data_IF_306737963306
#
_entry.id   IF_306737963306
#
_cell.length_a   1.000
_cell.length_b   1.000
_cell.length_c   1.000
_cell.angle_alpha   90.00
_cell.angle_beta   90.00
_cell.angle_gamma   90.00
#
_symmetry.space_group_name_H-M   'P 1'
#
loop_
_entity.id
_entity.type
_entity.pdbx_description
1 polymer ?
#
# COMPACT_ATOMS: atom_id res chain seq x y z
N UNK A 1 14.61 16.50 -14.11
CA UNK A 1 13.20 16.83 -13.22
C UNK A 1 12.29 16.29 -14.42
N UNK A 2 12.33 15.56 -14.72
CA UNK A 2 11.06 14.56 -15.37
C UNK A 2 10.94 13.47 -14.88
N UNK A 3 12.08 12.78 -15.00
CA UNK A 3 11.62 11.43 -13.68
C UNK A 3 10.95 11.17 -12.42
N UNK A 4 11.75 12.01 -11.92
CA UNK A 4 11.18 12.07 -10.33
C UNK A 4 9.55 12.03 -10.43
N UNK A 5 9.02 13.40 -11.15
CA UNK A 5 7.29 13.33 -11.30
C UNK A 5 6.93 12.19 -11.66
N UNK A 6 7.39 11.32 -12.50
CA UNK A 6 7.23 10.06 -13.23
C UNK A 6 7.09 8.54 -11.72
N UNK A 7 8.20 8.67 -11.01
CA UNK A 7 8.05 7.93 -9.95
C UNK A 7 6.91 8.44 -8.79
N UNK A 8 7.23 9.84 -8.40
CA UNK A 8 5.97 10.17 -7.58
C UNK A 8 4.40 9.65 -8.03
N UNK A 9 4.39 9.82 -9.26
CA UNK A 9 2.92 9.84 -9.93
C UNK A 9 2.74 8.02 -10.01
N UNK A 10 3.72 7.47 -10.18
CA UNK A 10 3.99 6.09 -10.11
C UNK A 10 3.73 5.02 -8.68
N UNK A 11 4.28 6.00 -7.99
CA UNK A 11 3.78 5.72 -6.51
C UNK A 11 2.34 5.74 -5.62
N UNK A 12 1.36 6.69 -6.99
CA UNK A 12 -0.03 6.73 -6.89
C UNK A 12 -0.49 7.69 -5.03
N UNK A 13 0.46 8.68 -4.99
CA UNK A 13 0.39 9.59 -3.54
C UNK A 13 -0.57 9.62 -3.37
N UNK A 14 -1.51 10.27 -4.04
CA UNK A 14 -3.00 10.12 -4.43
C UNK A 14 -4.13 9.18 -3.30
N UNK A 15 -3.52 7.93 -3.79
CA UNK A 15 -4.03 6.57 -2.86
C UNK A 15 -3.15 5.90 -1.42
N UNK A 16 -2.37 6.75 -0.97
CA UNK A 16 -1.78 6.63 0.48
C UNK A 16 -2.82 6.86 1.37
N UNK A 17 -3.94 8.03 1.25
CA UNK A 17 -4.72 8.11 2.50
C UNK A 17 -5.40 6.76 2.65
N UNK A 18 -5.42 6.00 1.86
CA UNK A 18 -6.46 4.89 1.56
C UNK A 18 -5.80 4.15 2.92
N UNK A 19 -4.71 3.66 2.78
CA UNK A 19 -3.66 2.80 3.95
C UNK A 19 -3.48 3.64 5.07
N UNK A 20 -3.29 4.92 4.67
CA UNK A 20 -3.01 5.81 6.51
C UNK A 20 -4.02 5.88 7.03
N UNK A 21 -5.30 6.35 6.93
CA UNK A 21 -6.56 6.90 6.98
C UNK A 21 -6.93 6.07 8.87
N UNK A 22 -6.75 4.51 7.80
CA UNK A 22 -7.14 3.25 8.96
C UNK A 22 -6.22 3.46 10.74
N UNK A 23 -5.10 3.88 10.11
CA UNK A 23 -3.63 3.79 11.28
C UNK A 23 -4.07 5.10 11.65
N UNK A 24 -4.38 6.07 11.19
CA UNK A 24 -5.26 7.10 12.08
C UNK A 24 -6.16 7.21 12.98
N UNK A 25 -6.97 6.36 12.70
CA UNK A 25 -8.41 5.64 13.16
C UNK A 25 -7.87 4.96 14.40
N UNK A 26 -6.94 4.01 14.61
CA UNK A 26 -6.20 3.34 15.22
C UNK A 26 -5.81 4.14 16.27
N UNK A 27 -4.89 4.77 15.71
CA UNK A 27 -3.81 5.67 16.69
C UNK A 27 -5.19 7.17 18.11
N UNK A 28 -5.92 7.52 16.96
CA UNK A 28 -6.96 8.29 17.63
C UNK A 28 -7.84 7.44 19.44
N UNK A 29 -8.01 6.02 18.68
CA UNK A 29 -8.93 5.28 19.41
C UNK A 29 -7.71 4.74 20.34
N UNK A 30 -6.48 4.60 20.44
CA UNK A 30 -5.97 4.03 21.37
C UNK A 30 -5.57 5.55 22.27
N UNK A 31 -5.21 6.29 21.78
CA UNK A 31 -4.79 7.61 22.34
C UNK A 31 -6.04 8.30 23.39
N UNK A 32 -7.87 8.06 22.90
CA UNK A 32 -8.13 7.88 24.07
C UNK A 32 -8.40 6.82 24.72
N UNK A 33 -7.92 5.73 24.85
CA UNK A 33 -7.96 5.14 25.54
C UNK A 33 -6.71 5.09 26.73
N UNK A 34 -6.04 5.40 26.50
CA UNK A 34 -4.42 5.97 27.06
C UNK A 34 -5.53 7.37 27.93
N UNK A 35 -6.23 7.99 27.99
CA UNK A 35 -6.53 9.35 28.75
C UNK A 35 -7.52 9.31 29.25
N UNK A 36 -8.61 8.13 28.80
CA UNK A 36 -9.74 7.75 29.50
C UNK A 36 -10.34 6.45 30.08
N UNK A 37 -9.37 5.54 30.08
CA UNK A 37 -9.63 4.02 30.20
C UNK A 37 -9.36 4.36 31.88
N UNK A 38 -9.70 3.55 32.55
CA UNK A 38 -10.02 3.60 34.62
C UNK A 38 -8.39 2.62 34.48
N UNK A 39 -7.61 2.16 33.70
CA UNK A 39 -6.57 1.27 33.80
C UNK A 39 -5.81 2.15 34.96
N UNK A 40 -5.42 1.58 36.13
CA UNK A 40 -4.82 2.11 37.19
C UNK A 40 -3.22 2.88 36.90
N UNK A 41 -2.82 2.02 35.81
CA UNK A 41 -1.35 2.41 35.30
C UNK A 41 -1.30 2.19 34.00
N UNK A 42 -0.70 3.09 32.92
CA UNK A 42 -1.06 3.51 31.70
C UNK A 42 -0.14 2.37 31.29
N UNK A 43 -0.54 1.39 29.90
CA UNK A 43 0.21 0.00 28.93
C UNK A 43 1.09 0.64 28.57
N UNK A 44 0.87 2.35 27.97
CA UNK A 44 2.54 2.63 26.81
C UNK A 44 2.40 4.11 27.40
N UNK A 45 3.61 4.58 27.34
CA UNK A 45 3.91 5.91 27.78
C UNK A 45 3.38 6.91 26.55
N UNK A 46 3.59 8.62 26.65
CA UNK A 46 2.71 8.99 25.58
C UNK A 46 3.74 9.28 24.21
N UNK A 47 5.16 9.20 24.72
CA UNK A 47 6.21 9.01 24.03
C UNK A 47 6.29 7.55 22.84
N UNK A 48 6.09 6.75 23.83
CA UNK A 48 6.22 5.48 22.51
C UNK A 48 4.31 5.12 21.66
N UNK A 49 3.54 5.39 22.45
CA UNK A 49 2.18 6.06 21.48
C UNK A 49 2.51 6.37 20.21
N UNK A 50 3.54 7.65 20.18
CA UNK A 50 3.37 8.47 19.05
C UNK A 50 4.74 7.68 17.89
N UNK A 51 5.73 7.67 18.87
CA UNK A 51 6.78 6.54 18.25
C UNK A 51 6.46 5.24 17.18
N UNK A 52 5.37 4.11 18.08
CA UNK A 52 4.40 3.59 17.76
C UNK A 52 3.30 3.60 16.28
N UNK A 53 2.50 4.91 16.06
CA UNK A 53 2.03 5.37 15.17
C UNK A 53 2.53 6.09 14.22
N UNK A 54 3.72 6.63 14.13
CA UNK A 54 4.91 7.07 13.08
C UNK A 54 5.27 5.43 12.48
N UNK A 55 5.70 4.39 13.35
CA UNK A 55 6.23 3.30 12.47
C UNK A 55 5.35 2.46 12.00
N UNK A 56 3.66 2.74 11.97
CA UNK A 56 2.51 2.07 11.25
C UNK A 56 2.32 3.10 10.26
N UNK A 57 2.66 4.39 10.06
CA UNK A 57 2.28 5.33 9.11
C UNK A 57 3.55 4.89 8.07
N UNK A 58 4.80 4.83 8.87
CA UNK A 58 5.96 4.60 7.55
C UNK A 58 5.39 2.80 6.72
N UNK A 59 5.00 1.54 7.82
CA UNK A 59 4.38 0.63 7.25
C UNK A 59 3.21 0.59 5.99
N UNK A 60 1.91 1.22 6.78
CA UNK A 60 0.66 1.43 5.73
C UNK A 60 1.45 2.40 4.44
N UNK A 61 2.54 3.42 4.54
CA UNK A 61 2.61 4.27 3.69
C UNK A 61 3.78 3.25 2.21
N UNK A 62 4.78 2.75 2.85
CA UNK A 62 6.16 2.12 2.26
C UNK A 62 5.22 0.58 1.07
N UNK A 63 4.55 0.33 2.36
CA UNK A 63 3.31 -1.15 1.59
C UNK A 63 2.69 -0.71 0.03
N UNK A 64 1.68 0.59 0.88
CA UNK A 64 1.11 0.94 -0.19
C UNK A 64 1.79 1.48 -1.74
N UNK A 65 3.14 1.88 -1.73
CA UNK A 65 3.73 2.08 -2.64
C UNK A 65 4.17 0.83 -3.21
N UNK A 66 4.69 -0.10 -2.52
CA UNK A 66 5.24 -0.99 -3.13
C UNK A 66 3.48 -2.18 -3.76
N UNK A 67 2.63 -2.10 -3.35
CA UNK A 67 1.68 -2.65 -3.84
C UNK A 67 1.20 -1.91 -5.25
N UNK A 68 1.42 -0.55 -5.06
CA UNK A 68 1.24 0.30 -6.54
C UNK A 68 2.07 0.24 -7.56
N UNK A 69 3.06 0.17 -7.24
CA UNK A 69 4.02 -0.33 -8.20
C UNK A 69 3.78 -1.70 -8.90
N UNK A 70 4.01 -2.84 -7.82
CA UNK A 70 3.31 -4.56 -8.04
C UNK A 70 2.26 -4.15 -9.08
N UNK A 71 1.24 -3.39 -9.11
CA UNK A 71 0.18 -3.63 -9.54
C UNK A 71 0.88 -3.09 -11.31
N UNK A 72 1.26 -2.02 -11.34
CA UNK A 72 2.07 -1.06 -12.52
C UNK A 72 3.03 -2.17 -13.21
N UNK A 73 3.64 -3.21 -12.53
CA UNK A 73 4.67 -4.01 -13.07
C UNK A 73 4.34 -5.24 -13.47
N UNK A 74 2.52 -5.44 -12.65
CA UNK A 74 1.96 -6.59 -13.47
C UNK A 74 1.35 -6.71 -14.61
N UNK A 75 0.85 -5.36 -14.47
CA UNK A 75 -0.19 -4.62 -15.67
C UNK A 75 0.47 -4.34 -16.95
N UNK A 76 1.94 -4.18 -16.77
CA UNK A 76 2.73 -3.78 -17.84
C UNK A 76 3.29 -4.80 -18.23
N UNK A 77 3.18 -6.16 -17.63
CA UNK A 77 3.96 -7.99 -17.84
C UNK A 77 2.65 -8.22 -18.61
N UNK A 78 1.31 -8.43 -18.39
CA UNK A 78 0.26 -8.90 -18.75
C UNK A 78 -0.84 -8.70 -20.28
N UNK A 79 0.19 -7.41 -20.95
CA UNK A 79 -0.25 -7.14 -21.64
C UNK A 79 -1.51 -6.21 -21.83
N UNK A 80 -2.05 -6.04 -20.58
CA UNK A 80 -3.72 -5.64 -20.36
C UNK A 80 -3.69 -4.05 -21.00
N UNK A 81 -2.12 -3.32 -21.36
CA UNK A 81 -1.78 -1.93 -21.91
C UNK A 81 -2.05 -1.69 -23.25
N UNK A 82 -1.94 -3.11 -23.98
CA UNK A 82 -1.57 -2.92 -25.78
C UNK A 82 -3.26 -2.81 -26.07
N UNK A 83 -4.19 -3.26 -25.58
CA UNK A 83 -5.80 -2.99 -26.20
C UNK A 83 -6.44 -1.80 -25.09
N UNK A 84 -5.87 -0.84 -24.32
CA UNK A 84 -6.55 -0.18 -23.38
C UNK A 84 -6.24 1.51 -24.50
N UNK A 85 -4.71 1.32 -25.06
CA UNK A 85 -4.49 2.54 -26.01
C UNK A 85 -5.16 3.23 -26.63
N UNK A 86 -5.89 1.71 -27.58
CA UNK A 86 -7.43 1.73 -28.39
C UNK A 86 -8.60 2.28 -27.68
N UNK A 87 -8.62 1.95 -26.30
CA UNK A 87 -10.18 2.34 -25.99
C UNK A 87 -10.03 3.69 -25.25
N UNK A 88 -8.99 4.43 -25.22
CA UNK A 88 -8.56 6.02 -24.75
C UNK A 88 -8.73 6.84 -26.32
N UNK A 89 -8.52 6.42 -27.60
CA UNK A 89 -8.74 6.99 -28.57
C UNK A 89 -10.05 7.01 -29.47
N UNK A 90 -11.13 5.69 -28.96
CA UNK A 90 -12.07 5.82 -29.38
C UNK A 90 -13.55 6.34 -28.75
N UNK A 91 -13.04 7.94 -27.98
CA UNK A 91 -13.64 8.87 -27.42
C UNK A 91 -13.63 10.08 -28.23
N UNK A 92 -14.35 10.17 -29.37
CA UNK A 92 -14.05 11.36 -29.71
C UNK A 92 -14.59 12.62 -28.60
N UNK A 93 -13.54 13.72 -28.14
CA UNK A 93 -13.49 14.71 -26.97
C UNK A 93 -14.43 14.34 -25.66
N UNK A 94 -13.55 13.54 -24.82
CA UNK A 94 -13.39 13.57 -23.60
C UNK A 94 -12.09 13.30 -23.46
N UNK A 95 -11.74 14.41 -22.96
CA UNK A 95 -10.16 14.60 -21.55
C UNK A 95 -10.69 13.79 -20.46
N UNK A 96 -10.20 12.56 -20.38
CA UNK A 96 -10.20 11.98 -19.73
C UNK A 96 -10.48 12.43 -17.96
N UNK A 97 -11.93 12.75 -17.38
CA UNK A 97 -11.90 13.33 -16.04
C UNK A 97 -10.81 12.88 -14.76
N UNK A 98 -10.40 11.51 -15.16
CA UNK A 98 -9.24 11.68 -14.01
C UNK A 98 -8.13 11.05 -14.93
N UNK A 99 -6.60 11.72 -15.79
CA UNK A 99 -5.43 11.04 -15.85
C UNK A 99 -4.60 10.61 -14.81
N UNK A 100 -5.51 9.30 -14.81
CA UNK A 100 -4.80 8.15 -13.79
C UNK A 100 -4.60 6.88 -14.28
N UNK A 101 -4.30 7.31 -15.69
CA UNK A 101 -3.77 6.24 -16.69
C UNK A 101 -2.17 6.63 -17.43
N UNK A 102 -1.48 7.31 -16.50
CA UNK A 102 -0.20 7.28 -17.37
C UNK A 102 0.87 5.86 -16.47
N UNK A 103 0.85 5.22 -16.91
CA UNK A 103 1.88 4.16 -15.92
C UNK A 103 3.20 4.12 -16.33
N UNK A 104 3.84 3.79 -15.41
CA UNK A 104 5.76 3.86 -15.68
C UNK A 104 6.02 3.21 -16.77
N UNK A 105 5.29 2.24 -17.53
CA UNK A 105 5.50 1.34 -18.84
C UNK A 105 5.54 2.49 -19.86
N UNK A 106 4.75 3.59 -20.26
CA UNK A 106 3.96 3.99 -20.83
C UNK A 106 5.05 5.50 -20.96
N UNK A 107 5.64 5.43 -19.67
CA UNK A 107 7.04 6.02 -19.44
C UNK A 107 8.57 5.97 -20.14
N UNK A 108 7.91 4.50 -20.81
CA UNK A 108 9.68 4.07 -21.37
C UNK A 108 10.34 3.34 -19.79
N UNK A 109 10.15 3.28 -18.81
CA UNK A 109 10.72 2.74 -17.81
C UNK A 109 11.06 1.10 -17.99
N UNK A 110 12.04 0.27 -17.79
CA UNK A 110 12.16 -1.01 -17.56
C UNK A 110 11.31 -1.72 -16.92
N UNK A 111 10.67 -2.77 -17.23
CA UNK A 111 10.00 -3.39 -15.81
C UNK A 111 10.98 -4.03 -15.09
N UNK A 112 12.04 -4.27 -15.40
CA UNK A 112 13.21 -4.60 -13.80
C UNK A 112 13.05 -3.41 -12.74
N UNK A 113 13.29 -2.18 -13.76
CA UNK A 113 13.51 -1.18 -12.43
C UNK A 113 12.51 -1.04 -11.80
N UNK A 114 11.17 -1.28 -12.38
CA UNK A 114 10.10 -1.00 -11.38
C UNK A 114 9.65 -2.24 -10.19
N UNK A 115 10.21 -3.31 -10.76
CA UNK A 115 10.48 -4.49 -9.79
C UNK A 115 11.47 -4.15 -8.81
N UNK A 116 12.41 -3.50 -8.82
CA UNK A 116 13.24 -3.01 -8.05
C UNK A 116 12.99 -2.06 -7.05
N UNK A 117 11.79 -1.29 -7.37
CA UNK A 117 10.90 -0.59 -6.79
C UNK A 117 10.54 -1.04 -5.69
N UNK A 118 9.79 -1.84 -6.29
CA UNK A 118 8.92 -2.85 -5.36
C UNK A 118 9.59 -3.36 -4.45
N UNK A 119 10.86 -3.88 -5.04
CA UNK A 119 11.56 -4.62 -3.80
C UNK A 119 11.73 -3.89 -2.72
N UNK A 120 12.37 -2.75 -3.07
CA UNK A 120 12.91 -1.63 -2.19
C UNK A 120 12.05 -0.91 -1.34
N UNK A 121 10.83 -0.46 -1.70
CA UNK A 121 9.46 -0.62 -0.72
C UNK A 121 9.06 -1.16 0.27
N UNK A 122 9.15 -2.46 -0.49
CA UNK A 122 8.46 -3.62 0.65
C UNK A 122 9.66 -4.16 1.56
N UNK A 123 10.67 -4.02 1.09
CA UNK A 123 11.91 -4.08 2.17
C UNK A 123 11.89 -3.21 2.84
N UNK A 124 11.56 -1.74 2.85
CA UNK A 124 11.37 -0.50 3.88
C UNK A 124 10.21 -0.76 4.58
N UNK A 125 9.50 -1.33 4.16
CA UNK A 125 7.87 -1.46 4.77
C UNK A 125 8.39 -2.59 5.83
N UNK A 126 9.10 -3.70 5.64
CA UNK A 126 9.65 -4.48 6.21
C UNK A 126 10.61 -4.14 7.42
N UNK A 127 11.48 -3.73 7.48
CA UNK A 127 12.50 -3.08 8.72
C UNK A 127 11.11 -2.29 9.05
N UNK A 128 10.46 -1.61 9.01
CA UNK A 128 9.44 -0.92 9.92
C UNK A 128 8.99 -1.93 10.67
N UNK A 129 7.83 -3.00 10.22
CA UNK A 129 7.52 -3.73 10.58
C UNK A 129 8.22 -4.45 11.43
N UNK A 130 9.52 -4.73 11.37
CA UNK A 130 10.00 -5.95 12.16
C UNK A 130 10.35 -5.00 13.55
N UNK A 131 10.97 -3.67 13.16
CA UNK A 131 11.46 -2.95 14.21
C UNK A 131 9.74 -2.65 15.45
N UNK A 132 8.59 -2.44 14.88
CA UNK A 132 7.62 -2.49 15.68
C UNK A 132 7.20 -4.15 16.44
N UNK A 133 7.30 -5.49 15.59
CA UNK A 133 7.50 -7.03 16.16
C UNK A 133 8.35 -6.59 17.92
N UNK A 134 9.51 -6.08 17.16
CA UNK A 134 11.13 -6.29 17.99
C UNK A 134 10.29 -5.11 19.32
N UNK A 135 9.77 -4.09 19.35
CA UNK A 135 8.92 -3.41 20.58
C UNK A 135 7.97 -3.87 21.29
N UNK A 136 7.08 -4.33 20.54
CA UNK A 136 5.58 -4.84 21.18
C UNK A 136 5.96 -6.07 21.62
N UNK A 137 6.89 -7.11 21.39
CA UNK A 137 6.86 -8.80 21.58
C UNK A 137 5.71 -9.43 21.20
N UNK A 138 5.51 -8.90 19.91
CA UNK A 138 4.13 -9.64 18.97
C UNK A 138 4.66 -10.15 18.10
N UNK A 139 5.09 -11.29 17.81
CA UNK A 139 5.83 -11.77 17.27
C UNK A 139 4.76 -12.76 15.82
N UNK A 140 3.38 -12.70 16.04
CA UNK A 140 2.67 -12.95 15.14
C UNK A 140 2.24 -12.23 14.04
N UNK A 141 2.66 -10.81 14.43
CA UNK A 141 2.89 -9.95 13.32
C UNK A 141 3.56 -10.27 12.18
N UNK A 142 4.61 -10.94 12.11
CA UNK A 142 5.54 -11.79 11.16
C UNK A 142 4.54 -12.46 10.27
N UNK A 143 4.05 -12.85 10.76
CA UNK A 143 2.78 -13.93 9.76
C UNK A 143 2.27 -13.19 9.49
N UNK A 144 1.49 -12.21 9.90
CA UNK A 144 0.39 -11.26 9.50
C UNK A 144 1.21 -10.52 8.23
N UNK A 145 2.50 -9.92 8.32
CA UNK A 145 3.38 -9.16 7.33
C UNK A 145 3.23 -10.00 6.17
N UNK A 146 3.62 -11.44 6.42
CA UNK A 146 3.89 -12.19 5.16
C UNK A 146 2.32 -12.58 4.23
N UNK A 147 1.59 -12.50 5.25
CA UNK A 147 0.17 -12.84 4.50
C UNK A 147 -0.13 -11.48 3.98
N UNK A 148 0.11 -10.69 4.56
CA UNK A 148 -0.33 -9.04 3.34
C UNK A 148 0.76 -8.94 1.97
N UNK A 149 1.77 -9.55 2.41
CA UNK A 149 2.92 -9.31 1.16
C UNK A 149 2.38 -10.87 0.02
N UNK A 150 1.48 -11.42 0.92
CA UNK A 150 1.37 -12.87 -0.33
C UNK A 150 -0.07 -12.19 -0.76
N UNK A 151 -1.23 -11.56 -0.09
CA UNK A 151 -2.02 -11.08 -0.61
C UNK A 151 -1.96 -9.85 -1.65
N UNK A 152 -0.82 -8.98 -1.33
CA UNK A 152 -0.36 -7.90 -2.05
C UNK A 152 -0.40 -8.22 -3.37
N UNK A 153 0.98 -9.36 -3.80
CA UNK A 153 1.10 -10.49 -4.71
C UNK A 153 0.20 -10.95 -5.47
N UNK A 154 -0.51 -11.48 -4.84
CA UNK A 154 -2.20 -12.67 -5.13
C UNK A 154 -3.01 -11.70 -6.20
N UNK A 155 -3.15 -10.26 -5.32
CA UNK A 155 -3.96 -9.21 -5.85
C UNK A 155 -4.04 -9.14 -7.54
N UNK A 156 -2.88 -8.02 -7.50
CA UNK A 156 -2.23 -8.14 -9.32
C UNK A 156 -1.90 -9.17 -9.92
N UNK A 157 -0.57 -10.18 -9.99
CA UNK A 157 0.14 -10.94 -10.17
C UNK A 157 0.06 -12.11 -9.53
N UNK A 158 0.60 -13.63 -10.63
CA UNK A 158 0.52 -14.57 -10.50
C UNK A 158 -1.07 -15.36 -12.05
N UNK A 159 -0.87 -16.64 -11.32
CA UNK A 159 -1.25 -17.62 -12.84
C UNK A 159 -3.24 -17.08 -12.41
N UNK A 160 -3.24 -16.74 -11.51
CA UNK A 160 -4.55 -16.41 -11.00
C UNK A 160 -4.69 -15.39 -10.11
N UNK A 161 -4.95 -14.13 -10.54
CA UNK A 161 -4.87 -13.06 -9.41
C UNK A 161 -6.31 -12.78 -9.49
N UNK A 162 -6.89 -12.40 -7.90
CA UNK A 162 -8.11 -12.69 -7.31
C UNK A 162 -9.10 -11.57 -7.55
N UNK A 163 -8.20 -10.24 -7.78
CA UNK A 163 -8.45 -9.05 -7.65
C UNK A 163 -9.83 -9.11 -8.71
N UNK A 164 -9.21 -9.94 -10.28
CA UNK A 164 -9.91 -10.32 -11.28
C UNK A 164 -11.10 -10.77 -11.21
N UNK A 165 -11.14 -12.06 -10.21
CA UNK A 165 -12.13 -12.93 -9.66
C UNK A 165 -13.36 -12.17 -8.93
N UNK A 166 -13.56 -10.87 -8.91
CA UNK A 166 -14.56 -10.30 -7.71
C UNK A 166 -14.11 -10.22 -6.36
N UNK A 167 -13.44 -10.91 -5.85
CA UNK A 167 -12.95 -11.13 -4.46
C UNK A 167 -11.87 -9.42 -3.96
N UNK A 168 -12.09 -8.59 -4.68
CA UNK A 168 -11.58 -7.58 -4.58
C UNK A 168 -11.47 -6.15 -3.40
N UNK A 169 -13.19 -6.56 -3.32
CA UNK A 169 -14.09 -6.00 -2.22
C UNK A 169 -13.63 -6.30 -0.77
N UNK A 170 -13.77 -7.82 -0.56
CA UNK A 170 -13.41 -8.32 0.52
C UNK A 170 -11.92 -8.41 0.84
N UNK A 171 -11.22 -8.27 -0.22
CA UNK A 171 -9.67 -8.10 -0.35
C UNK A 171 -9.51 -6.17 0.69
N UNK A 172 -9.94 -5.49 -0.05
CA UNK A 172 -10.08 -3.96 0.24
C UNK A 172 -10.62 -3.86 1.91
N UNK A 173 -11.79 -4.82 2.19
CA UNK A 173 -12.19 -4.87 3.58
C UNK A 173 -11.21 -4.83 4.21
N UNK A 174 -10.54 -6.34 4.12
CA UNK A 174 -9.62 -6.35 5.30
C UNK A 174 -8.42 -5.86 5.40
N UNK A 175 -7.92 -5.80 4.27
CA UNK A 175 -6.28 -4.94 4.13
C UNK A 175 -6.70 -2.95 4.42
N UNK A 176 -7.31 -2.44 4.18
CA UNK A 176 -7.65 -1.27 4.53
C UNK A 176 -8.92 -1.17 5.62
N UNK A 177 -9.13 -1.81 6.84
CA UNK A 177 -10.62 -2.12 7.83
C UNK A 177 -9.17 -3.24 9.04
N UNK A 178 -9.59 -3.87 9.39
CA UNK A 178 -9.22 -4.46 10.20
C UNK A 178 -7.38 -4.84 10.30
N UNK A 179 -7.04 -5.07 9.39
CA UNK A 179 -5.50 -5.38 9.36
C UNK A 179 -5.23 -3.76 9.98
N UNK A 180 -4.66 -3.07 9.59
CA UNK A 180 -4.32 -1.44 10.17
C UNK A 180 -5.32 -1.44 11.07
N UNK A 181 -5.52 -1.99 12.06
CA UNK A 181 -6.58 -1.52 13.44
C UNK A 181 -6.23 -2.61 14.44
#
# INVERSE_FOLDING_TARGET
>A
MKSVKIWLKGARIYTLPIGLVPVVMAFAVSFRMMRFSYFEEPIMHLEQCFIQFFLCCMVAAFMQIAVNYANDYCDGLNGLDENRSLRALSSNNSKPLCDVSWRLANAGISPKSVLKAVIISAFISCIFGLIIVLRTGIYWFILLGIACFAAAWFYAGGKHPYGYKGWGEVSAFVFFGPVPF
#
